data_IF_720963633049
#
_entry.id   IF_720963633049
#
_cell.length_a   1.000
_cell.length_b   1.000
_cell.length_c   1.000
_cell.angle_alpha   90.00
_cell.angle_beta   90.00
_cell.angle_gamma   90.00
#
_symmetry.space_group_name_H-M   'P 1'
#
loop_
_entity.id
_entity.type
_entity.pdbx_description
1 polymer ?
#
# COMPACT_ATOMS: atom_id res chain seq x y z
N UNK A 1 17.06 12.78 -1.59
CA UNK A 1 15.82 12.28 -2.59
C UNK A 1 14.93 13.21 -2.47
N UNK A 2 14.55 13.19 -3.95
CA UNK A 2 12.93 14.58 -4.39
C UNK A 2 12.38 13.56 -4.89
N UNK A 3 10.71 13.64 -3.92
CA UNK A 3 9.42 12.58 -4.27
C UNK A 3 8.35 13.80 -5.03
N UNK A 4 8.01 13.40 -5.96
CA UNK A 4 6.74 14.22 -7.26
C UNK A 4 4.94 12.50 -6.90
N UNK A 5 4.41 12.98 -5.62
CA UNK A 5 3.60 12.42 -5.25
C UNK A 5 2.29 12.81 -6.30
N UNK A 6 1.64 12.07 -7.87
CA UNK A 6 1.10 12.53 -8.83
C UNK A 6 -0.48 11.92 -8.27
N UNK A 7 -1.14 12.60 -7.32
CA UNK A 7 -2.54 11.71 -6.85
C UNK A 7 -3.74 12.15 -8.10
N UNK A 8 -4.25 10.80 -8.44
CA UNK A 8 -5.60 10.55 -9.48
C UNK A 8 -6.24 10.81 -8.51
N UNK A 9 -7.51 11.31 -8.51
CA UNK A 9 -8.60 11.08 -8.02
C UNK A 9 -9.92 10.26 -8.23
N UNK A 10 -9.82 8.78 -7.98
CA UNK A 10 -10.92 7.85 -8.39
C UNK A 10 -12.01 7.92 -8.08
N UNK A 11 -13.20 8.25 -7.69
CA UNK A 11 -14.79 8.25 -7.82
C UNK A 11 -15.38 7.05 -6.98
N UNK A 12 -15.22 6.36 -8.48
CA UNK A 12 -15.95 4.89 -8.43
C UNK A 12 -14.72 3.74 -9.44
N UNK A 13 -15.67 2.43 -9.00
CA UNK A 13 -14.58 1.59 -9.81
C UNK A 13 -15.75 0.80 -10.39
N UNK A 14 -15.37 -0.01 -11.48
CA UNK A 14 -16.50 -0.45 -12.55
C UNK A 14 -15.84 -2.04 -13.23
N UNK A 15 -16.60 -2.59 -13.23
CA UNK A 15 -15.61 -3.30 -14.41
C UNK A 15 -15.88 -3.13 -15.48
N UNK A 16 -15.03 -3.33 -16.67
CA UNK A 16 -14.85 -3.22 -18.23
C UNK A 16 -14.37 -4.03 -19.13
N UNK A 17 -14.19 -4.12 -20.68
CA UNK A 17 -13.50 -4.91 -20.86
C UNK A 17 -11.79 -4.50 -21.52
N UNK A 18 -11.54 -3.45 -20.26
CA UNK A 18 -10.01 -2.93 -20.01
C UNK A 18 -9.92 -2.25 -19.13
N UNK A 19 -8.79 -2.53 -18.62
CA UNK A 19 -8.02 -1.96 -17.43
C UNK A 19 -8.06 0.17 -17.65
N UNK A 20 -8.57 0.36 -17.26
CA UNK A 20 -7.96 2.06 -17.65
C UNK A 20 -8.73 2.77 -16.13
N UNK A 21 -8.48 3.96 -16.12
CA UNK A 21 -8.71 5.28 -15.74
C UNK A 21 -9.60 6.23 -16.84
N UNK A 22 -10.51 6.90 -16.20
CA UNK A 22 -10.91 7.49 -17.44
C UNK A 22 -12.32 8.17 -16.38
N UNK A 23 -12.04 10.15 -16.54
CA UNK A 23 -13.50 10.45 -15.99
C UNK A 23 -13.25 10.75 -14.56
N UNK A 24 -12.51 9.94 -13.94
CA UNK A 24 -12.66 9.61 -12.74
C UNK A 24 -13.06 8.37 -12.18
N UNK A 25 -13.14 7.19 -13.11
CA UNK A 25 -13.37 5.88 -13.01
C UNK A 25 -12.23 4.88 -13.13
N UNK A 26 -12.00 4.23 -12.21
CA UNK A 26 -11.24 2.47 -12.13
C UNK A 26 -11.93 2.35 -12.97
N UNK A 27 -11.85 1.92 -14.23
CA UNK A 27 -12.25 0.21 -15.29
C UNK A 27 -11.33 -0.74 -15.26
N UNK A 28 -11.85 -1.99 -14.04
CA UNK A 28 -11.27 -3.31 -13.97
C UNK A 28 -11.59 -4.58 -15.39
N UNK A 29 -10.60 -4.21 -15.92
CA UNK A 29 -10.67 -6.06 -16.74
C UNK A 29 -10.36 -7.07 -15.53
N UNK A 30 -11.39 -8.01 -15.52
CA UNK A 30 -11.45 -8.69 -14.60
C UNK A 30 -10.47 -9.49 -15.03
N UNK A 31 -10.71 -10.54 -16.10
CA UNK A 31 -9.90 -11.51 -16.70
C UNK A 31 -8.69 -10.91 -16.73
N UNK A 32 -8.17 -9.85 -17.47
CA UNK A 32 -6.66 -9.00 -17.13
C UNK A 32 -6.24 -9.55 -15.87
N UNK A 33 -6.90 -9.05 -14.74
CA UNK A 33 -6.50 -8.54 -13.81
C UNK A 33 -6.06 -10.12 -12.83
N UNK A 34 -7.04 -11.02 -13.39
CA UNK A 34 -6.87 -12.73 -13.03
C UNK A 34 -5.73 -13.55 -13.49
N UNK A 35 -5.42 -12.98 -14.57
CA UNK A 35 -4.03 -13.38 -15.67
C UNK A 35 -3.37 -12.87 -14.74
N UNK A 36 -2.99 -11.51 -14.68
CA UNK A 36 -1.76 -11.03 -14.07
C UNK A 36 -1.34 -11.97 -12.28
N UNK A 37 -2.33 -11.98 -11.71
CA UNK A 37 -2.44 -12.82 -10.07
C UNK A 37 -2.15 -14.40 -10.16
N UNK A 38 -1.99 -15.30 -11.39
CA UNK A 38 -2.07 -16.57 -11.25
C UNK A 38 -0.97 -16.55 -10.75
N UNK A 39 -1.25 -17.69 -9.56
CA UNK A 39 0.15 -18.10 -8.39
C UNK A 39 -0.26 -19.60 -8.52
N UNK A 40 0.47 -20.72 -8.71
CA UNK A 40 0.66 -22.46 -8.61
C UNK A 40 0.16 -22.62 -7.04
N UNK A 41 0.21 -21.75 -5.94
CA UNK A 41 -0.16 -21.68 -4.92
C UNK A 41 -1.86 -21.67 -4.54
N UNK A 42 -2.04 -20.83 -5.26
CA UNK A 42 -3.65 -20.74 -4.85
C UNK A 42 -4.40 -21.38 -6.16
N UNK A 43 -5.07 -21.88 -5.62
CA UNK A 43 -6.10 -22.86 -6.73
C UNK A 43 -7.68 -22.65 -6.78
N UNK A 44 -7.89 -20.97 -6.46
CA UNK A 44 -8.69 -20.24 -7.33
C UNK A 44 -8.40 -18.68 -6.54
N UNK A 45 -8.52 -17.96 -8.10
CA UNK A 45 -8.53 -16.48 -7.31
C UNK A 45 -10.00 -15.87 -8.09
N UNK A 46 -10.59 -14.93 -7.33
CA UNK A 46 -11.56 -14.08 -7.51
C UNK A 46 -11.76 -12.58 -7.60
N UNK A 47 -12.69 -11.82 -7.93
CA UNK A 47 -12.36 -10.37 -7.73
C UNK A 47 -13.80 -9.70 -7.55
N UNK A 48 -14.66 -9.13 -6.60
CA UNK A 48 -15.50 -8.35 -6.24
C UNK A 48 -15.30 -7.25 -6.14
N UNK A 49 -16.39 -6.04 -6.34
CA UNK A 49 -16.14 -4.71 -6.35
C UNK A 49 -17.12 -4.11 -5.29
N UNK A 50 -16.46 -3.39 -4.62
CA UNK A 50 -17.61 -2.78 -3.45
C UNK A 50 -17.46 -1.24 -2.97
N UNK A 51 -17.89 -0.67 -2.85
CA UNK A 51 -18.43 1.00 -3.11
C UNK A 51 -19.22 1.55 -1.93
N UNK A 52 -18.09 2.96 -1.43
CA UNK A 52 -18.71 3.50 0.04
C UNK A 52 -20.04 3.55 -0.27
N UNK A 53 -21.26 3.27 0.71
CA UNK A 53 -22.60 3.39 0.96
C UNK A 53 -23.20 1.80 0.59
N UNK A 54 -22.85 1.01 -0.46
CA UNK A 54 -23.46 -0.36 -0.64
C UNK A 54 -23.53 -0.90 0.77
N UNK A 55 -24.69 -2.03 1.08
CA UNK A 55 -25.05 -3.22 1.47
C UNK A 55 -24.32 -3.78 1.58
N UNK A 56 -22.61 -3.86 1.99
CA UNK A 56 -21.58 -4.99 1.52
C UNK A 56 -20.99 -4.73 2.52
N UNK A 57 -20.47 -6.07 3.33
CA UNK A 57 -19.66 -6.17 4.06
C UNK A 57 -18.21 -7.27 3.70
N UNK A 58 -17.31 -6.48 3.75
CA UNK A 58 -15.89 -7.59 3.57
C UNK A 58 -15.60 -8.05 4.41
N UNK A 59 -14.77 -9.34 4.49
CA UNK A 59 -14.67 -10.21 5.66
C UNK A 59 -13.93 -11.90 5.41
N UNK A 60 -12.78 -12.28 5.47
CA UNK A 60 -11.85 -11.70 6.49
C UNK A 60 -10.63 -10.71 5.79
N UNK A 61 -10.69 -9.56 5.92
CA UNK A 61 -9.91 -8.89 5.75
C UNK A 61 -8.18 -8.94 6.12
N UNK A 62 -7.77 -8.95 5.31
CA UNK A 62 -5.98 -9.32 5.30
C UNK A 62 -4.86 -8.13 5.06
N UNK A 63 -4.96 -7.38 4.77
CA UNK A 63 -4.43 -6.37 3.73
C UNK A 63 -4.96 -5.48 3.03
N UNK A 64 -4.71 -4.05 3.48
CA UNK A 64 -5.44 -2.93 2.10
C UNK A 64 -3.97 -2.19 1.60
N UNK A 65 -4.37 -1.83 -0.06
CA UNK A 65 -3.19 -1.45 -0.70
C UNK A 65 -3.93 -0.32 -1.51
N UNK A 66 -2.92 0.51 -1.43
CA UNK A 66 -3.56 1.75 -2.25
C UNK A 66 -3.08 1.56 -4.08
N UNK A 67 -3.13 1.44 -4.70
CA UNK A 67 -2.68 0.93 -5.84
C UNK A 67 -2.08 2.61 -6.94
N UNK A 68 -0.45 2.03 -7.11
CA UNK A 68 0.37 3.17 -7.22
C UNK A 68 1.32 2.64 -8.36
N UNK A 69 1.93 3.62 -9.30
CA UNK A 69 2.92 3.35 -10.20
C UNK A 69 4.03 4.54 -10.40
N UNK A 70 5.12 3.74 -10.35
CA UNK A 70 6.18 4.70 -10.91
C UNK A 70 6.33 5.61 -12.33
N UNK A 71 5.87 6.41 -12.41
CA UNK A 71 6.31 6.94 -13.86
C UNK A 71 7.61 7.72 -14.02
N UNK A 72 8.40 8.06 -12.92
CA UNK A 72 9.69 8.90 -13.39
C UNK A 72 10.73 8.09 -12.12
N UNK A 73 11.83 8.47 -12.45
CA UNK A 73 13.15 7.79 -11.11
C UNK A 73 13.40 6.23 -11.56
N UNK A 74 14.45 5.95 -10.86
CA UNK A 74 14.35 4.32 -10.26
C UNK A 74 13.34 3.91 -9.73
N UNK A 75 13.67 2.11 -9.50
CA UNK A 75 12.69 1.32 -9.17
C UNK A 75 11.20 1.27 -9.47
N UNK A 76 11.13 0.51 -8.75
CA UNK A 76 9.14 0.39 -8.98
C UNK A 76 8.52 0.14 -7.57
N UNK A 77 7.15 -0.31 -8.11
CA UNK A 77 6.25 -0.10 -6.32
C UNK A 77 6.72 -1.43 -5.98
N UNK A 78 6.59 -1.33 -4.67
CA UNK A 78 6.88 -2.69 -3.42
C UNK A 78 8.22 -3.35 -4.23
N UNK A 79 9.36 -2.83 -3.81
CA UNK A 79 10.66 -3.43 -4.37
C UNK A 79 11.08 -4.63 -3.63
N UNK A 80 11.18 -5.86 -4.11
CA UNK A 80 11.82 -7.01 -3.50
C UNK A 80 10.65 -7.78 -3.67
N UNK A 81 9.42 -7.62 -3.58
CA UNK A 81 7.77 -8.38 -4.00
C UNK A 81 7.57 -8.30 -5.24
N UNK A 82 7.11 -7.10 -6.04
CA UNK A 82 6.96 -7.03 -7.40
C UNK A 82 7.84 -6.25 -8.06
N UNK A 83 8.44 -5.27 -7.46
CA UNK A 83 9.70 -5.21 -7.89
C UNK A 83 11.09 -5.44 -7.59
N UNK A 84 12.11 -5.11 -8.57
CA UNK A 84 13.67 -5.66 -7.72
C UNK A 84 14.21 -4.77 -7.19
N UNK A 85 14.54 -5.27 -6.10
CA UNK A 85 15.37 -4.86 -4.78
C UNK A 85 16.27 -3.65 -5.77
N UNK A 86 15.39 -2.07 -5.15
CA UNK A 86 16.26 -0.89 -6.17
C UNK A 86 15.79 -0.03 -4.52
N UNK A 87 16.70 1.42 -4.78
CA UNK A 87 15.75 2.05 -3.35
C UNK A 87 14.72 2.75 -4.42
N UNK A 88 13.53 3.03 -3.60
CA UNK A 88 12.74 3.80 -4.40
C UNK A 88 13.19 5.61 -3.51
N UNK A 89 11.80 5.75 -3.54
CA UNK A 89 11.58 7.43 -3.10
C UNK A 89 11.83 8.59 -3.30
N UNK A 90 12.60 8.47 -5.04
CA UNK A 90 12.62 9.41 -5.41
C UNK A 90 11.93 9.31 -6.91
N UNK A 91 11.88 10.79 -7.95
CA UNK A 91 11.73 10.73 -9.27
C UNK A 91 9.75 10.69 -8.65
N UNK A 92 8.64 10.44 -9.77
CA UNK A 92 7.26 10.64 -9.71
C UNK A 92 6.43 9.34 -9.60
N UNK A 93 5.76 9.04 -8.93
CA UNK A 93 4.57 8.14 -8.51
C UNK A 93 3.28 8.48 -8.49
N UNK A 94 3.02 8.11 -9.51
CA UNK A 94 1.26 8.04 -9.50
C UNK A 94 0.13 7.04 -8.40
N UNK A 95 -0.45 8.20 -7.87
CA UNK A 95 -1.25 7.46 -6.65
C UNK A 95 -3.21 7.43 -7.21
N UNK A 96 -3.30 6.51 -7.23
CA UNK A 96 -4.97 6.26 -7.54
C UNK A 96 -5.79 6.25 -6.30
N UNK A 97 -5.80 7.35 -5.92
CA UNK A 97 -6.40 8.19 -4.68
C UNK A 97 -8.04 7.89 -4.41
N UNK A 98 -8.42 7.29 -3.94
CA UNK A 98 -9.83 6.61 -3.76
C UNK A 98 -10.13 5.26 -3.98
N UNK A 99 -9.01 4.66 -4.27
CA UNK A 99 -9.06 3.31 -4.89
C UNK A 99 -8.31 2.30 -3.55
N UNK A 100 -8.59 1.19 -3.62
CA UNK A 100 -8.28 0.26 -2.86
C UNK A 100 -8.20 -1.07 -2.91
N UNK A 101 -7.26 -1.77 -2.86
CA UNK A 101 -7.11 -3.01 -3.24
C UNK A 101 -6.99 -3.85 -1.88
N UNK A 102 -7.85 -4.71 -1.65
CA UNK A 102 -8.35 -5.41 -0.42
C UNK A 102 -8.15 -6.92 -0.53
N UNK A 103 -6.83 -7.32 0.05
CA UNK A 103 -6.59 -8.72 0.00
C UNK A 103 -7.18 -9.57 1.31
N UNK A 104 -8.52 -10.57 0.59
CA UNK A 104 -8.99 -11.40 1.56
C UNK A 104 -8.57 -12.52 1.56
N UNK A 105 -9.64 -13.52 2.54
CA UNK A 105 -8.71 -15.02 3.00
C UNK A 105 -8.49 -15.50 4.01
N UNK A 106 -8.77 -16.96 4.16
CA UNK A 106 -8.87 -17.79 6.00
C UNK A 106 -6.97 -18.03 6.23
N UNK A 107 -6.41 -17.60 6.91
CA UNK A 107 -5.28 -18.43 6.95
C UNK A 107 -5.29 -18.79 8.30
N UNK A 108 -5.18 -17.96 9.23
CA UNK A 108 -4.38 -18.99 10.87
C UNK A 108 -5.69 -18.43 11.86
N UNK A 109 -6.11 -19.37 12.70
CA UNK A 109 -6.80 -19.06 13.70
C UNK A 109 -8.22 -18.35 13.41
N UNK A 110 -8.65 -17.31 14.45
CA UNK A 110 -9.90 -16.39 14.02
C UNK A 110 -9.45 -15.54 13.35
N UNK A 111 -10.61 -15.34 11.80
CA UNK A 111 -10.71 -14.45 11.19
C UNK A 111 -11.28 -13.29 11.61
N UNK A 112 -10.46 -11.91 12.21
CA UNK A 112 -10.67 -10.74 11.79
C UNK A 112 -10.63 -9.59 11.02
N UNK A 113 -10.86 -8.71 10.51
CA UNK A 113 -10.85 -7.93 9.48
C UNK A 113 -11.88 -7.46 9.17
N UNK A 114 -13.11 -6.81 9.04
CA UNK A 114 -14.51 -6.71 8.70
C UNK A 114 -14.14 -5.26 8.20
N UNK A 115 -14.92 -4.68 6.91
CA UNK A 115 -15.12 -3.35 6.22
C UNK A 115 -16.53 -3.75 6.14
N UNK A 116 -17.50 -3.10 6.55
CA UNK A 116 -18.51 -2.40 6.41
C UNK A 116 -18.44 -1.55 5.29
N UNK A 117 -19.19 -1.49 4.69
CA UNK A 117 -19.42 -0.04 3.44
C UNK A 117 -20.21 0.58 3.75
N UNK A 118 -21.70 0.59 4.56
CA UNK A 118 -22.70 0.76 5.46
C UNK A 118 -23.13 0.74 6.91
N UNK A 119 -23.86 1.46 7.04
CA UNK A 119 -24.16 1.71 8.79
C UNK A 119 -23.35 1.56 9.95
N UNK A 120 -23.43 1.67 10.60
CA UNK A 120 -22.76 1.96 12.13
C UNK A 120 -20.68 1.79 11.48
N UNK A 121 -20.97 0.07 11.40
CA UNK A 121 -19.45 -0.42 11.16
C UNK A 121 -18.63 0.70 10.42
N UNK A 122 -19.30 0.82 9.02
CA UNK A 122 -18.57 1.75 8.39
C UNK A 122 -17.78 3.52 8.99
N UNK A 123 -18.37 3.65 10.15
CA UNK A 123 -17.56 4.95 10.67
C UNK A 123 -16.13 4.34 11.68
N UNK A 124 -16.07 3.30 11.57
CA UNK A 124 -14.87 2.75 12.31
C UNK A 124 -13.63 2.01 11.58
N UNK A 125 -13.91 2.58 10.09
CA UNK A 125 -12.92 2.12 9.01
C UNK A 125 -12.61 2.86 8.21
N UNK A 126 -11.25 3.73 7.62
CA UNK A 126 -11.06 4.21 6.37
C UNK A 126 -11.63 3.84 5.23
N UNK A 127 -11.35 2.65 5.40
CA UNK A 127 -11.84 1.90 3.40
C UNK A 127 -12.90 2.06 3.57
N UNK A 128 -14.22 2.26 4.06
CA UNK A 128 -15.35 2.37 4.02
C UNK A 128 -15.65 2.83 3.16
N UNK A 129 -14.81 4.60 2.97
CA UNK A 129 -14.55 5.40 2.29
C UNK A 129 -13.67 5.10 0.81
N UNK A 130 -13.36 4.17 0.78
CA UNK A 130 -12.50 3.58 -0.82
C UNK A 130 -13.38 2.89 -1.47
N UNK A 131 -13.47 2.92 -3.27
CA UNK A 131 -13.55 2.09 -3.74
C UNK A 131 -13.05 1.25 -3.79
N UNK A 132 -13.47 -0.40 -3.38
CA UNK A 132 -12.67 -1.00 -3.28
C UNK A 132 -12.63 -2.86 -4.37
N UNK A 133 -11.43 -2.74 -4.45
CA UNK A 133 -10.95 -3.92 -5.42
C UNK A 133 -10.93 -5.02 -4.58
N UNK A 134 -11.89 -6.30 -3.84
CA UNK A 134 -11.83 -7.18 -3.29
C UNK A 134 -11.34 -8.46 -4.14
N UNK A 135 -9.71 -9.24 -3.60
CA UNK A 135 -9.51 -10.31 -4.15
C UNK A 135 -9.82 -11.09 -3.29
N UNK A 136 -10.22 -12.13 -3.82
CA UNK A 136 -10.69 -13.22 -2.91
C UNK A 136 -9.74 -14.65 -4.06
N UNK A 137 -9.06 -15.68 -2.09
CA UNK A 137 -8.17 -16.54 -3.12
C UNK A 137 -8.37 -18.04 -2.27
N UNK A 138 -8.35 -19.06 -2.72
CA UNK A 138 -8.44 -20.28 -2.07
C UNK A 138 -6.72 -20.98 -2.61
N UNK A 139 -6.37 -21.23 -1.03
CA UNK A 139 -5.35 -22.04 -1.47
C UNK A 139 -5.14 -23.49 -1.82
N UNK A 140 -4.37 -24.14 -2.33
CA UNK A 140 -4.61 -25.61 -3.36
C UNK A 140 -3.88 -26.05 -1.80
N UNK A 141 -4.88 -27.57 -2.06
CA UNK A 141 -4.83 -28.14 -0.58
C UNK A 141 -3.66 -28.64 -0.34
N UNK A 142 -3.80 -28.79 0.92
CA UNK A 142 -2.19 -28.91 2.19
C UNK A 142 -1.30 -27.57 2.00
N UNK A 143 -1.33 -26.82 1.25
CA UNK A 143 -0.16 -25.62 1.32
C UNK A 143 -0.16 -25.41 2.64
N UNK A 144 1.04 -25.32 3.13
CA UNK A 144 1.78 -24.34 4.49
C UNK A 144 1.42 -23.44 5.07
N UNK A 145 0.65 -22.97 5.91
CA UNK A 145 0.25 -21.47 6.62
C UNK A 145 1.17 -20.18 5.95
N UNK A 146 2.48 -20.13 6.16
CA UNK A 146 3.09 -19.11 5.94
C UNK A 146 3.61 -19.21 4.73
N UNK A 147 3.14 -20.38 3.37
CA UNK A 147 2.73 -20.12 2.57
C UNK A 147 1.91 -19.62 1.65
N UNK A 148 0.72 -19.86 2.16
CA UNK A 148 -0.40 -19.51 1.96
C UNK A 148 -0.19 -18.14 2.54
N UNK A 149 -0.30 -17.46 3.14
CA UNK A 149 0.09 -15.92 3.56
C UNK A 149 0.97 -15.09 2.72
N UNK A 150 1.97 -15.89 2.58
CA UNK A 150 2.92 -15.42 1.29
C UNK A 150 2.06 -15.06 0.16
N UNK A 151 1.55 -15.89 -0.44
CA UNK A 151 0.50 -16.01 -1.62
C UNK A 151 -0.22 -14.79 -2.11
N UNK A 152 -1.13 -14.78 -0.56
CA UNK A 152 -1.84 -13.47 -0.39
C UNK A 152 -1.50 -12.27 -0.45
N UNK A 153 -0.30 -12.29 0.21
CA UNK A 153 0.39 -10.73 0.28
C UNK A 153 1.00 -10.57 -1.40
N UNK A 154 1.42 -11.11 -1.83
CA UNK A 154 1.78 -11.52 -3.13
C UNK A 154 1.06 -10.73 -4.20
N UNK A 155 -0.53 -11.71 -4.07
CA UNK A 155 -1.38 -11.41 -4.71
C UNK A 155 -1.90 -9.93 -4.93
N UNK A 156 -2.02 -10.11 -3.77
CA UNK A 156 -2.14 -8.15 -2.97
C UNK A 156 -1.21 -7.63 -3.73
N UNK A 157 -0.14 -6.89 -3.61
CA UNK A 157 0.55 -5.94 -4.05
C UNK A 157 0.78 -5.74 -6.11
N UNK A 158 0.70 -7.62 -6.13
CA UNK A 158 0.23 -7.66 -7.90
C UNK A 158 -0.80 -6.86 -8.15
N UNK A 159 -1.62 -7.15 -7.51
CA UNK A 159 -3.19 -6.32 -8.29
C UNK A 159 -2.82 -4.64 -7.75
N UNK A 160 -2.33 -4.24 -6.63
CA UNK A 160 -2.29 -2.73 -6.32
C UNK A 160 -1.02 -2.15 -7.85
N UNK A 161 0.02 -2.81 -8.40
CA UNK A 161 0.78 -2.48 -8.83
C UNK A 161 0.09 -2.53 -10.13
N UNK A 162 -0.66 -3.66 -10.98
CA UNK A 162 -0.89 -3.67 -12.25
C UNK A 162 -2.51 -2.41 -12.27
N UNK A 163 -3.14 -1.99 -11.34
CA UNK A 163 -3.85 -1.65 -11.37
C UNK A 163 -3.51 -0.03 -11.42
N UNK A 164 -2.76 0.45 -10.08
CA UNK A 164 -1.57 1.91 -10.59
C UNK A 164 -1.04 1.90 -11.98
N UNK A 165 -1.46 0.88 -12.94
CA UNK A 165 -0.37 1.14 -13.84
C UNK A 165 -1.49 1.80 -15.20
N UNK A 166 -2.81 1.52 -15.18
CA UNK A 166 -4.17 2.45 -15.80
C UNK A 166 -3.98 4.26 -14.90
N UNK A 167 -3.13 4.50 -14.04
CA UNK A 167 -2.79 5.75 -13.94
C UNK A 167 -1.61 6.47 -15.25
N UNK A 168 -1.00 5.27 -15.23
CA UNK A 168 0.33 5.70 -15.67
C UNK A 168 0.88 7.05 -16.65
N UNK A 169 -0.17 6.94 -17.82
CA UNK A 169 -0.48 7.91 -18.21
C UNK A 169 -1.80 9.44 -17.91
N UNK A 170 -2.16 9.24 -17.27
CA UNK A 170 -3.23 10.10 -16.67
C UNK A 170 -2.34 11.13 -16.03
N UNK A 171 -2.79 12.52 -16.55
CA UNK A 171 -2.53 13.92 -15.97
C UNK A 171 -3.04 13.56 -14.15
N UNK A 172 -2.05 13.67 -13.24
CA UNK A 172 -2.68 14.41 -12.23
C UNK A 172 -3.51 14.83 -11.72
N UNK A 173 -4.69 14.95 -11.17
CA UNK A 173 -5.43 16.19 -10.09
C UNK A 173 -4.56 16.86 -9.64
N UNK A 174 -3.83 16.18 -8.55
CA UNK A 174 -2.85 17.00 -7.44
C UNK A 174 -1.43 16.09 -7.55
N UNK A 175 -0.39 16.92 -7.51
CA UNK A 175 1.21 17.26 -7.44
C UNK A 175 1.61 17.30 -5.39
N UNK A 176 2.05 16.93 -5.30
CA UNK A 176 2.75 17.29 -4.02
C UNK A 176 4.22 16.55 -4.31
N UNK A 177 4.88 17.42 -3.40
CA UNK A 177 6.59 17.64 -3.64
C UNK A 177 6.97 17.20 -2.27
N UNK A 178 8.06 16.25 -2.00
CA UNK A 178 8.55 15.99 -0.88
C UNK A 178 10.38 16.30 -1.53
N UNK A 179 10.73 16.61 -0.66
CA UNK A 179 12.57 16.99 -0.92
C UNK A 179 12.70 16.85 0.72
N UNK A 180 13.66 15.19 0.72
CA UNK A 180 14.62 14.92 1.73
C UNK A 180 15.73 14.72 1.31
N UNK A 181 17.15 15.89 1.12
CA UNK A 181 18.31 16.23 0.95
C UNK A 181 19.10 14.54 1.81
N UNK A 182 20.29 14.46 1.26
CA UNK A 182 21.05 14.02 2.26
C UNK A 182 21.74 14.18 3.47
N UNK A 183 21.36 13.38 4.31
CA UNK A 183 21.75 13.64 6.00
C UNK A 183 22.88 15.12 6.23
N UNK A 184 24.10 14.95 5.83
CA UNK A 184 24.76 15.76 5.84
C UNK A 184 24.40 17.33 5.61
N UNK A 185 23.50 16.97 4.52
CA UNK A 185 23.12 18.95 3.84
C UNK A 185 22.05 19.00 4.90
N UNK A 186 20.85 18.00 5.01
CA UNK A 186 19.90 18.47 5.53
C UNK A 186 20.55 18.57 7.08
N UNK A 187 21.30 18.21 8.28
CA UNK A 187 21.71 18.98 9.66
C UNK A 187 22.23 20.35 8.62
N UNK A 188 22.42 21.02 8.08
CA UNK A 188 23.08 22.13 7.65
C UNK A 188 21.86 23.11 7.77
N UNK A 189 20.79 22.40 7.39
CA UNK A 189 19.38 23.05 6.90
C UNK A 189 18.62 23.62 8.22
N UNK A 190 18.14 24.83 7.97
CA UNK A 190 17.33 25.63 9.33
C UNK A 190 18.18 25.01 10.66
N UNK A 191 19.46 26.10 10.74
CA UNK A 191 20.30 25.99 11.97
C UNK A 191 19.59 26.35 13.33
N UNK A 192 18.59 27.14 13.27
CA UNK A 192 18.06 27.60 14.41
C UNK A 192 17.12 26.94 15.09
N UNK A 193 15.98 25.72 14.37
CA UNK A 193 15.38 24.84 14.68
C UNK A 193 15.69 23.78 14.94
N UNK A 194 15.11 23.09 15.96
CA UNK A 194 15.36 21.39 16.46
C UNK A 194 15.62 20.29 15.70
N UNK A 195 16.83 19.23 15.47
CA UNK A 195 16.87 18.58 14.94
C UNK A 195 16.16 17.60 15.45
N UNK A 196 15.31 17.04 14.38
CA UNK A 196 13.88 15.97 15.06
C UNK A 196 14.62 14.50 14.17
N UNK A 197 14.05 13.21 14.46
CA UNK A 197 14.45 12.07 13.87
C UNK A 197 13.45 11.48 14.15
N UNK A 198 12.49 10.49 13.22
CA UNK A 198 11.89 9.76 13.54
C UNK A 198 12.37 8.25 13.66
N UNK A 199 11.77 7.72 14.33
CA UNK A 199 12.15 6.22 15.21
C UNK A 199 10.55 5.41 14.35
N UNK A 200 10.24 4.94 13.36
CA UNK A 200 9.34 4.21 12.88
C UNK A 200 9.79 2.66 13.33
N UNK A 201 9.13 2.36 14.50
CA UNK A 201 8.84 1.03 15.00
C UNK A 201 7.88 0.02 13.83
N UNK A 202 8.19 -1.30 13.32
CA UNK A 202 7.72 -1.92 12.49
C UNK A 202 7.04 -2.94 13.39
N UNK A 203 6.27 -3.87 13.36
CA UNK A 203 5.29 -4.63 14.24
C UNK A 203 5.93 -5.79 13.57
N UNK A 204 7.06 -6.69 14.43
CA UNK A 204 7.18 -7.73 13.26
C UNK A 204 7.21 -9.52 14.89
N UNK A 205 6.90 -9.92 14.59
CA UNK A 205 6.89 -10.45 16.11
C UNK A 205 6.32 -12.48 15.14
N UNK A 206 6.52 -12.71 14.00
CA UNK A 206 6.05 -13.73 13.80
C UNK A 206 4.70 -14.23 12.60
N UNK A 207 4.25 -15.24 12.21
CA UNK A 207 3.27 -15.66 11.31
C UNK A 207 2.66 -14.96 11.19
N UNK A 208 1.70 -14.17 10.46
CA UNK A 208 0.45 -12.93 10.60
C UNK A 208 0.67 -11.48 11.50
N UNK A 209 2.12 -11.14 11.73
CA UNK A 209 2.58 -10.16 12.30
C UNK A 209 3.69 -10.14 11.97
N UNK A 210 4.33 -9.74 10.54
CA UNK A 210 5.16 -9.52 10.44
C UNK A 210 5.26 -8.47 9.38
N UNK A 211 6.32 -7.80 9.03
CA UNK A 211 5.95 -6.48 8.17
C UNK A 211 7.75 -6.46 8.11
N UNK A 212 7.62 -6.16 6.66
CA UNK A 212 8.95 -5.94 5.76
C UNK A 212 9.37 -4.93 4.92
N UNK A 213 10.70 -4.67 5.25
CA UNK A 213 11.78 -3.85 4.30
C UNK A 213 12.24 -4.22 2.84
N UNK A 214 12.21 -3.57 2.06
CA UNK A 214 12.26 -4.27 0.75
C UNK A 214 12.42 -6.11 0.52
N UNK A 215 11.04 -6.57 0.40
CA UNK A 215 10.70 -7.64 0.89
C UNK A 215 11.74 -8.47 1.94
N UNK A 216 12.55 -7.96 2.47
CA UNK A 216 13.47 -8.64 3.84
C UNK A 216 12.21 -8.58 4.89
N UNK A 217 12.48 -9.38 5.43
CA UNK A 217 11.46 -9.45 7.17
C UNK A 217 12.30 -8.57 7.99
N UNK A 218 11.85 -7.55 8.74
CA UNK A 218 12.44 -6.71 9.79
C UNK A 218 13.46 -7.56 10.96
N UNK A 219 12.34 -8.54 11.52
CA UNK A 219 12.97 -9.49 12.20
C UNK A 219 14.21 -9.73 12.10
N UNK A 220 15.04 -10.08 10.53
CA UNK A 220 16.68 -10.89 10.21
C UNK A 220 17.41 -9.59 9.85
N UNK A 221 16.84 -8.09 10.26
CA UNK A 221 17.73 -7.35 9.83
C UNK A 221 18.03 -6.38 11.45
N UNK A 222 18.94 -5.49 11.06
CA UNK A 222 19.25 -4.12 12.00
C UNK A 222 18.17 -3.19 11.96
N UNK A 223 18.06 -2.19 12.92
CA UNK A 223 17.67 -1.18 12.45
C UNK A 223 18.17 -0.10 10.88
N UNK A 224 17.62 0.12 10.43
CA UNK A 224 18.19 0.63 9.25
C UNK A 224 17.60 1.96 8.77
N UNK A 225 18.26 2.92 8.35
CA UNK A 225 18.26 4.40 8.32
C UNK A 225 17.42 4.00 6.88
N UNK A 226 16.37 4.48 6.28
CA UNK A 226 15.82 5.07 5.14
C UNK A 226 14.86 6.84 5.51
N UNK A 227 15.22 6.82 4.28
CA UNK A 227 14.63 8.30 3.58
C UNK A 227 13.09 8.38 3.95
N UNK A 228 12.13 8.67 4.30
CA UNK A 228 10.99 9.19 4.79
C UNK A 228 9.66 9.02 3.23
N UNK A 229 10.27 9.14 1.77
CA UNK A 229 10.05 9.09 0.98
C UNK A 229 9.73 7.49 0.18
N UNK A 230 11.09 6.87 0.68
CA UNK A 230 11.25 5.29 0.33
C UNK A 230 9.84 4.55 0.68
N UNK A 231 8.91 5.49 1.98
CA UNK A 231 8.23 4.92 2.42
C UNK A 231 6.91 4.84 1.69
N UNK A 232 6.60 5.93 0.79
CA UNK A 232 5.51 6.11 -0.27
C UNK A 232 5.46 5.41 -1.45
N UNK A 233 7.14 4.76 -1.77
CA UNK A 233 7.16 3.92 -2.85
C UNK A 233 6.74 2.51 -2.55
N UNK A 234 6.58 2.09 -1.67
CA UNK A 234 6.06 1.02 -0.69
C UNK A 234 7.51 0.12 -0.52
N UNK A 235 8.42 1.01 0.22
CA UNK A 235 9.62 0.13 0.82
C UNK A 235 9.17 -1.05 1.53
N UNK A 236 8.44 -0.15 2.88
CA UNK A 236 7.36 -1.09 3.38
C UNK A 236 6.21 -1.46 3.70
N UNK A 237 6.09 -3.23 3.24
CA UNK A 237 4.76 -4.07 3.07
C UNK A 237 4.01 -4.55 4.41
N UNK A 238 3.39 -4.67 4.77
CA UNK A 238 2.84 -5.66 5.93
C UNK A 238 2.14 -6.54 5.13
N UNK A 239 2.89 -7.66 6.56
CA UNK A 239 2.21 -9.05 6.29
C UNK A 239 1.57 -9.16 7.85
N UNK A 240 0.83 -8.36 8.16
CA UNK A 240 -0.31 -8.11 9.75
C UNK A 240 -1.34 -8.62 9.32
N UNK A 241 -1.42 -9.78 9.60
CA UNK A 241 -3.39 -10.38 9.35
C UNK A 241 -4.01 -10.95 10.13
N UNK A 242 -3.69 -10.90 11.65
CA UNK A 242 -4.65 -11.51 12.62
C UNK A 242 -5.48 -10.43 12.75
N UNK A 243 -4.83 -9.08 14.04
CA UNK A 243 -6.07 -8.20 14.76
C UNK A 243 -6.15 -7.50 13.55
N UNK A 244 -7.41 -6.67 13.26
CA UNK A 244 -7.49 -5.15 12.63
C UNK A 244 -6.94 -4.18 13.39
N UNK A 245 -7.49 -4.14 14.89
CA UNK A 245 -7.09 -2.91 15.65
C UNK A 245 -5.73 -2.76 15.92
N UNK A 246 -5.13 -3.72 15.91
CA UNK A 246 -3.73 -3.52 15.94
C UNK A 246 -2.45 -3.73 15.08
N UNK A 247 -2.95 -3.39 14.09
CA UNK A 247 -2.29 -3.61 12.42
C UNK A 247 -2.23 -2.39 11.46
N UNK A 248 -0.73 -2.23 11.14
CA UNK A 248 -1.17 -1.36 10.35
C UNK A 248 -0.98 -1.88 8.38
N UNK A 249 -2.15 -1.88 7.77
CA UNK A 249 -1.94 -2.18 6.65
C UNK A 249 -0.94 -2.19 5.37
N UNK A 250 -0.43 -1.92 4.66
CA UNK A 250 0.55 -1.84 3.41
C UNK A 250 -0.06 -0.34 3.29
N UNK A 251 -1.72 0.07 3.03
CA UNK A 251 -2.09 1.53 2.87
C UNK A 251 -1.69 2.17 3.66
N UNK A 252 -1.48 1.60 4.98
CA UNK A 252 -1.13 2.91 6.06
C UNK A 252 0.28 3.10 6.23
N UNK A 253 0.97 1.95 5.80
CA UNK A 253 2.85 2.65 5.68
C UNK A 253 2.60 3.70 4.11
N UNK A 254 2.47 3.23 2.93
CA UNK A 254 2.40 3.79 1.86
C UNK A 254 1.73 5.60 2.71
N UNK A 255 0.89 5.75 3.07
CA UNK A 255 0.02 7.21 3.78
C UNK A 255 0.32 7.39 5.40
N UNK A 256 1.75 7.46 5.96
CA UNK A 256 2.06 7.15 7.37
C UNK A 256 1.82 9.03 7.23
N UNK A 257 0.75 8.90 8.25
CA UNK A 257 0.00 10.22 8.75
C UNK A 257 1.71 10.95 9.70
N UNK A 258 2.57 10.52 10.36
CA UNK A 258 3.84 10.95 10.76
C UNK A 258 4.62 11.62 9.83
N UNK A 259 4.84 10.75 9.10
CA UNK A 259 5.73 10.73 7.97
C UNK A 259 5.09 12.52 7.11
N UNK A 260 4.14 12.13 6.28
CA UNK A 260 3.68 13.48 6.07
C UNK A 260 3.54 14.68 6.93
N UNK A 261 2.79 14.44 7.90
CA UNK A 261 2.71 15.79 9.16
C UNK A 261 4.55 15.93 9.25
N UNK A 262 5.16 15.44 9.89
CA UNK A 262 6.96 15.63 9.90
C UNK A 262 7.62 16.73 8.66
N UNK A 263 6.64 16.01 7.66
CA UNK A 263 7.24 16.74 6.19
C UNK A 263 7.08 18.08 5.78
N UNK A 264 5.92 18.19 6.60
CA UNK A 264 4.61 19.56 6.07
C UNK A 264 5.67 20.33 7.49
N UNK A 265 5.65 19.98 8.31
CA UNK A 265 5.89 20.86 9.56
C UNK A 265 7.56 21.59 9.23
N UNK A 266 8.24 20.47 8.95
CA UNK A 266 9.70 20.08 8.40
C UNK A 266 10.05 21.97 7.94
N UNK A 267 11.14 22.78 8.48
CA UNK A 267 11.59 24.15 8.36
C UNK A 267 10.74 25.03 8.98
N UNK A 268 9.15 24.59 9.49
CA UNK A 268 8.81 25.58 10.35
C UNK A 268 8.61 25.68 11.55
N UNK A 269 8.74 24.48 12.22
CA UNK A 269 8.81 23.92 13.76
C UNK A 269 9.79 23.25 14.37
N UNK A 270 10.53 22.65 13.36
CA UNK A 270 11.85 21.90 13.44
C UNK A 270 12.34 21.72 12.18
N UNK A 271 13.94 21.34 12.13
CA UNK A 271 14.41 20.31 11.06
C UNK A 271 14.03 19.01 11.27
N UNK A 272 13.11 18.35 10.54
CA UNK A 272 12.87 16.82 10.11
C UNK A 272 14.37 16.43 9.50
N UNK A 273 15.16 15.33 9.58
CA UNK A 273 16.31 15.11 9.50
C UNK A 273 16.58 13.50 9.04
N UNK A 274 15.31 12.77 8.99
CA UNK A 274 15.03 11.46 8.53
C UNK A 274 14.09 10.95 9.79
#
# INVERSE_FOLDING_TARGET
MRLELGNIFIKDVQFGSETKVESGVLYVNKEELLAELQDERLASIDVDLAKPGEATRIVPVKDAIEPRVKVEGSGSLFPGFVGKVDTVGSGRTHVLKGACVITTGKVVGFQEGIIDMSGPGAEYTPFSKTNNIVLIAQPVEGLERHGHEAALRVMGLKAAAYLGEAGRNVTPDEVVKYDCPPLQEALKQYPDLPKVAYVYMLQSQGLMHDTYLYGVDVKQILPTIIYPTEVMDGAIVSGNCVSACDKNTTYHHLNSPVIHDMLERHGKDFNFIG
#
